data_IF_209224461840
#
_entry.id   IF_209224461840
#
_cell.length_a   1.000
_cell.length_b   1.000
_cell.length_c   1.000
_cell.angle_alpha   90.00
_cell.angle_beta   90.00
_cell.angle_gamma   90.00
#
_symmetry.space_group_name_H-M   'P 1'
#
loop_
_entity.id
_entity.type
_entity.pdbx_description
1 polymer ?
#
# COMPACT_ATOMS: atom_id res chain seq x y z
N UNK A 1 -14.80 -0.87 -5.29
CA UNK A 1 -13.84 -1.25 -5.16
C UNK A 1 -12.14 -0.31 -6.04
N UNK A 2 -11.92 -0.79 -7.43
CA UNK A 2 -10.97 0.01 -8.18
C UNK A 2 -11.42 1.62 -8.37
N UNK A 3 -12.35 1.88 -8.71
CA UNK A 3 -12.82 2.91 -8.87
C UNK A 3 -12.89 3.84 -7.52
N UNK A 4 -13.65 3.44 -6.88
CA UNK A 4 -13.88 4.02 -5.31
C UNK A 4 -12.34 4.33 -4.42
N UNK A 5 -11.10 3.32 -4.79
CA UNK A 5 -10.28 3.52 -4.86
C UNK A 5 -9.18 4.31 -5.36
N UNK A 6 -9.43 4.77 -6.55
CA UNK A 6 -9.26 5.45 -7.51
C UNK A 6 -9.39 6.83 -7.37
N UNK A 7 -10.88 7.14 -6.87
CA UNK A 7 -11.66 8.47 -6.78
C UNK A 7 -10.72 9.05 -5.86
N UNK A 8 -10.50 8.28 -4.37
CA UNK A 8 -9.91 8.16 -3.27
C UNK A 8 -8.97 8.94 -3.35
N UNK A 9 -7.58 8.40 -4.46
CA UNK A 9 -6.69 8.31 -3.82
C UNK A 9 -6.50 10.13 -5.23
N UNK A 10 -6.98 9.81 -6.46
CA UNK A 10 -7.11 11.71 -7.52
C UNK A 10 -7.72 12.65 -6.17
N UNK A 11 -8.75 12.49 -5.41
CA UNK A 11 -9.25 13.49 -4.52
C UNK A 11 -8.56 13.88 -3.86
N UNK A 12 -7.30 13.13 -3.07
CA UNK A 12 -6.30 13.16 -2.09
C UNK A 12 -5.59 14.60 -2.82
N UNK A 13 -4.64 14.39 -4.02
CA UNK A 13 -3.39 15.30 -4.38
C UNK A 13 -3.52 14.97 -5.64
N UNK A 14 -3.65 16.31 -6.89
CA UNK A 14 -3.52 15.89 -8.12
C UNK A 14 -1.68 15.95 -8.62
N UNK A 15 -1.08 15.60 -8.00
CA UNK A 15 0.42 15.50 -8.55
C UNK A 15 0.59 14.05 -7.91
N UNK A 16 -0.20 13.30 -7.36
CA UNK A 16 0.06 11.71 -7.35
C UNK A 16 0.15 11.11 -7.81
N UNK A 17 1.03 9.91 -8.77
CA UNK A 17 1.32 8.99 -9.51
C UNK A 17 0.82 7.60 -9.24
N UNK A 18 0.06 6.97 -9.86
CA UNK A 18 0.11 5.83 -8.63
C UNK A 18 -1.10 4.26 -9.67
N UNK A 19 -0.16 3.46 -9.50
CA UNK A 19 -1.52 2.40 -10.44
C UNK A 19 -1.85 1.43 -9.05
N UNK A 20 -3.02 0.71 -9.34
CA UNK A 20 -3.86 -0.10 -8.77
C UNK A 20 -4.04 -1.29 -9.15
N UNK A 21 -4.19 -2.19 -8.45
CA UNK A 21 -4.66 -4.22 -8.79
C UNK A 21 -5.42 -4.63 -7.84
N UNK A 22 -6.55 -5.24 -8.09
CA UNK A 22 -7.47 -5.17 -7.31
C UNK A 22 -7.96 -7.28 -8.07
N UNK A 23 -7.38 -8.17 -7.07
CA UNK A 23 -8.03 -9.40 -7.25
C UNK A 23 -9.35 -10.00 -7.25
N UNK A 24 -10.54 -9.81 -7.98
CA UNK A 24 -11.55 -10.25 -8.30
C UNK A 24 -11.83 -11.76 -7.70
N UNK A 25 -12.47 -12.05 -6.61
CA UNK A 25 -12.19 -13.53 -5.86
C UNK A 25 -13.43 -14.35 -6.54
N UNK A 26 -14.29 -13.88 -7.61
CA UNK A 26 -15.19 -14.59 -7.81
C UNK A 26 -15.93 -14.41 -9.12
N UNK A 27 -16.38 -15.46 -10.05
CA UNK A 27 -16.76 -15.27 -11.65
C UNK A 27 -15.42 -14.99 -12.60
N UNK A 28 -15.44 -14.47 -12.96
CA UNK A 28 -14.10 -14.45 -13.80
C UNK A 28 -12.65 -14.14 -13.16
N UNK A 29 -12.93 -13.71 -11.97
CA UNK A 29 -11.39 -14.12 -11.41
C UNK A 29 -10.34 -13.27 -12.06
N UNK A 30 -10.47 -11.75 -12.53
CA UNK A 30 -9.75 -11.10 -13.22
C UNK A 30 -8.74 -10.05 -12.12
N UNK A 31 -7.35 -10.23 -12.68
CA UNK A 31 -6.95 -8.96 -12.00
C UNK A 31 -7.36 -7.13 -12.12
N UNK A 32 -8.44 -6.88 -11.42
CA UNK A 32 -8.93 -5.34 -12.64
C UNK A 32 -7.66 -4.45 -11.70
N UNK A 33 -7.45 -3.27 -12.58
CA UNK A 33 -6.67 -2.46 -12.66
C UNK A 33 -6.48 -1.19 -12.80
N UNK A 34 -6.27 -0.33 -12.51
CA UNK A 34 -6.61 1.47 -12.90
C UNK A 34 -5.38 2.01 -12.25
N UNK A 35 -5.51 3.71 -12.98
CA UNK A 35 -4.41 4.19 -12.17
C UNK A 35 -3.93 5.42 -13.01
N UNK A 36 -3.07 6.34 -12.59
CA UNK A 36 -2.45 7.27 -13.97
C UNK A 36 -1.44 7.14 -14.57
N UNK A 37 -0.07 5.92 -13.83
CA UNK A 37 0.94 6.08 -14.20
C UNK A 37 1.23 4.15 -14.71
N UNK A 38 1.55 4.14 -16.06
CA UNK A 38 1.40 2.57 -16.54
C UNK A 38 2.16 1.72 -16.53
N UNK A 39 3.68 2.57 -15.90
CA UNK A 39 5.07 1.59 -15.23
C UNK A 39 4.06 1.16 -13.63
N UNK A 40 3.40 2.11 -13.11
CA UNK A 40 2.44 1.76 -11.60
C UNK A 40 1.52 0.93 -11.43
N UNK A 41 1.01 0.97 -12.63
CA UNK A 41 -0.16 0.09 -12.68
C UNK A 41 0.63 -1.78 -13.51
N UNK A 42 1.21 -1.87 -13.85
CA UNK A 42 2.23 -3.32 -14.46
C UNK A 42 2.37 -3.25 -13.23
N UNK A 43 3.43 -2.91 -12.16
CA UNK A 43 3.76 -3.16 -11.26
C UNK A 43 2.73 -3.57 -10.43
N UNK A 44 1.99 -2.68 -9.71
CA UNK A 44 0.81 -3.56 -8.94
C UNK A 44 -0.18 -4.69 -9.79
N UNK A 45 -0.44 -4.58 -10.59
CA UNK A 45 -0.57 -5.91 -11.52
C UNK A 45 0.35 -7.03 -11.00
N UNK A 46 1.79 -6.87 -11.73
CA UNK A 46 2.32 -8.18 -11.18
C UNK A 46 2.63 -8.91 -9.68
N UNK A 47 2.42 -7.46 -8.68
CA UNK A 47 2.29 -7.57 -7.58
C UNK A 47 1.14 -9.04 -6.72
N UNK A 48 0.25 -8.58 -6.70
CA UNK A 48 -1.30 -8.58 -6.94
C UNK A 48 -1.42 -10.10 -7.34
N UNK A 49 -0.76 -10.46 -8.97
CA UNK A 49 -0.75 -11.68 -9.24
C UNK A 49 0.18 -12.56 -8.25
N UNK A 50 1.95 -12.54 -8.04
CA UNK A 50 2.58 -13.15 -7.22
C UNK A 50 2.02 -13.55 -5.57
N UNK A 51 1.14 -12.36 -5.12
CA UNK A 51 0.57 -12.83 -3.64
C UNK A 51 -0.77 -13.59 -4.07
N UNK A 52 -1.43 -13.53 -5.09
CA UNK A 52 -2.57 -14.10 -5.75
C UNK A 52 -3.97 -14.65 -5.06
N UNK A 53 -3.97 -13.76 -3.79
CA UNK A 53 -5.23 -14.07 -3.28
C UNK A 53 -6.42 -13.02 -3.48
N UNK A 54 -7.74 -14.10 -3.04
CA UNK A 54 -8.88 -13.11 -3.49
C UNK A 54 -8.82 -11.90 -2.60
N UNK A 55 -9.83 -10.90 -3.19
CA UNK A 55 -9.85 -9.92 -2.76
C UNK A 55 -8.88 -9.18 -1.78
N UNK A 56 -7.89 -9.38 -2.46
CA UNK A 56 -6.44 -7.87 -1.93
C UNK A 56 -6.04 -7.18 -2.63
N UNK A 57 -5.94 -6.01 -2.86
CA UNK A 57 -5.42 -4.89 -4.10
C UNK A 57 -4.15 -4.19 -3.20
N UNK A 58 -3.34 -3.98 -4.53
CA UNK A 58 -1.81 -3.67 -4.16
C UNK A 58 -1.98 -2.17 -4.90
N UNK A 59 -1.12 -1.18 -4.59
CA UNK A 59 -0.88 0.42 -5.04
C UNK A 59 0.15 0.70 -4.85
N UNK A 60 0.81 1.20 -6.00
CA UNK A 60 2.00 1.41 -5.71
C UNK A 60 2.08 3.35 -6.33
N UNK A 61 2.72 4.08 -5.61
CA UNK A 61 2.38 5.59 -5.84
C UNK A 61 3.84 6.27 -5.90
N UNK A 62 3.86 7.45 -6.62
CA UNK A 62 5.15 8.10 -6.63
C UNK A 62 4.35 9.14 -6.60
N UNK A 63 5.55 10.39 -6.39
CA UNK A 63 5.35 11.77 -6.32
C UNK A 63 4.27 12.07 -4.74
N UNK A 64 4.20 10.77 -3.97
CA UNK A 64 3.67 11.18 -2.78
C UNK A 64 3.68 10.10 -2.12
N UNK A 65 3.20 10.50 -0.66
CA UNK A 65 3.57 9.37 0.84
C UNK A 65 2.01 8.65 0.54
N UNK A 66 2.05 7.42 1.45
CA UNK A 66 1.21 6.78 1.77
C UNK A 66 0.16 7.69 2.88
N UNK A 67 0.95 8.29 3.85
CA UNK A 67 0.11 9.19 5.28
C UNK A 67 -0.60 10.63 4.30
N UNK A 68 -0.34 10.83 3.11
CA UNK A 68 -1.48 11.62 2.35
C UNK A 68 -2.72 10.90 1.90
N UNK A 69 -2.81 9.40 1.53
CA UNK A 69 -3.40 8.98 1.07
C UNK A 69 -4.52 7.89 1.74
N UNK A 70 -3.53 7.04 2.82
CA UNK A 70 -4.24 6.69 3.70
C UNK A 70 -5.21 6.89 4.79
N UNK A 71 -6.02 8.37 4.93
CA UNK A 71 -7.64 8.35 5.82
C UNK A 71 -8.46 8.56 4.87
N UNK A 72 -8.25 8.68 3.22
CA UNK A 72 -9.19 8.71 1.97
C UNK A 72 -9.64 7.29 1.83
N UNK A 73 -8.45 6.13 1.72
CA UNK A 73 -8.28 4.62 1.67
C UNK A 73 -9.53 4.20 2.60
N UNK A 74 -8.90 4.51 4.01
CA UNK A 74 -9.91 3.67 4.92
C UNK A 74 -11.35 4.18 5.35
N UNK A 75 -11.26 5.24 4.68
CA UNK A 75 -13.23 5.41 4.24
C UNK A 75 -13.96 4.64 3.05
N UNK A 76 -12.89 4.48 2.15
CA UNK A 76 -13.34 3.27 1.21
C UNK A 76 -14.39 2.13 1.61
N UNK A 77 -15.66 2.13 1.37
CA UNK A 77 -16.48 1.40 1.86
C UNK A 77 -16.10 -0.35 1.70
N UNK A 78 -15.17 -0.53 0.24
CA UNK A 78 -15.11 -1.82 0.18
C UNK A 78 -13.91 -2.45 0.91
N UNK A 79 -12.99 -1.36 1.21
CA UNK A 79 -11.88 -1.55 1.73
C UNK A 79 -12.15 -1.76 3.51
N UNK A 80 -11.63 -3.15 3.61
CA UNK A 80 -11.87 -4.01 4.80
C UNK A 80 -10.65 -3.88 5.65
N UNK A 81 -9.17 -3.79 5.38
CA UNK A 81 -7.49 -3.54 6.01
C UNK A 81 -6.92 -3.49 5.28
N UNK A 82 -5.82 -2.41 5.57
CA UNK A 82 -4.63 -1.89 5.44
C UNK A 82 -3.37 -2.80 5.88
N UNK A 83 -2.90 -3.71 5.06
CA UNK A 83 -2.05 -4.95 6.25
C UNK A 83 -1.05 -4.03 5.87
N UNK A 84 -0.17 -3.40 5.17
CA UNK A 84 1.22 -2.69 4.82
C UNK A 84 1.26 -1.75 3.94
N UNK A 85 1.52 -0.18 4.67
CA UNK A 85 1.85 0.88 3.47
C UNK A 85 3.42 1.52 4.03
N UNK A 86 4.47 1.09 2.78
CA UNK A 86 5.75 1.10 3.19
C UNK A 86 6.62 1.34 2.02
N UNK A 87 7.72 1.84 2.16
CA UNK A 87 8.86 1.81 1.30
C UNK A 87 10.06 1.23 1.23
N UNK A 88 10.21 0.17 2.52
CA UNK A 88 10.98 -0.92 2.97
C UNK A 88 11.13 -2.20 1.77
N UNK A 89 12.32 -2.88 1.80
CA UNK A 89 11.98 -4.24 1.61
C UNK A 89 11.01 -5.11 2.48
N UNK A 90 9.89 -5.76 1.56
CA UNK A 90 8.60 -5.93 1.96
C UNK A 90 8.71 -7.81 1.64
N UNK A 91 8.39 -8.36 2.71
CA UNK A 91 7.79 -9.76 2.02
C UNK A 91 6.08 -9.68 2.28
N UNK A 92 5.59 -11.05 1.45
CA UNK A 92 3.92 -11.01 2.04
C UNK A 92 4.03 -12.61 2.23
N UNK A 93 3.46 -13.06 3.20
CA UNK A 93 3.40 -14.41 3.78
C UNK A 93 2.10 -14.67 3.31
N UNK A 94 2.13 -15.70 2.53
CA UNK A 94 0.71 -16.40 1.70
C UNK A 94 0.53 -18.04 2.64
N UNK A 95 -0.99 -18.35 2.32
CA UNK A 95 -0.75 -19.33 2.62
C UNK A 95 -1.98 -20.17 1.56
N UNK A 96 -1.33 -21.26 0.91
CA UNK A 96 -2.41 -21.59 -0.02
C UNK A 96 -3.25 -23.14 0.56
N UNK A 97 -4.09 -23.66 0.18
CA UNK A 97 -5.53 -24.34 0.17
C UNK A 97 -5.68 -24.66 -0.80
N UNK A 98 -6.65 -25.68 -1.06
CA UNK A 98 -7.74 -26.48 -2.48
C UNK A 98 -8.36 -25.18 -2.28
N UNK A 99 -8.90 -24.56 -1.62
CA UNK A 99 -9.85 -23.64 -2.01
C UNK A 99 -9.25 -22.25 -2.92
N UNK A 100 -7.77 -22.07 -2.60
CA UNK A 100 -7.09 -21.01 -2.84
C UNK A 100 -5.99 -19.99 -1.76
N UNK A 101 -5.87 -18.96 -1.85
CA UNK A 101 -4.66 -18.31 -1.35
C UNK A 101 -4.83 -17.14 -0.31
N UNK A 102 -4.80 -16.72 1.01
CA UNK A 102 -4.84 -16.62 2.17
C UNK A 102 -3.56 -15.43 2.79
N UNK A 103 -3.67 -14.24 2.43
CA UNK A 103 -2.53 -13.53 3.45
C UNK A 103 -2.58 -13.35 5.00
N UNK A 104 -1.79 -14.45 5.33
CA UNK A 104 -0.87 -14.55 6.65
C UNK A 104 -0.57 -13.27 7.38
N UNK A 105 0.28 -12.56 6.61
CA UNK A 105 1.24 -11.41 7.56
C UNK A 105 1.80 -10.64 6.08
N UNK A 106 2.20 -9.91 6.71
CA UNK A 106 3.44 -8.78 6.64
C UNK A 106 5.22 -8.99 7.15
N UNK A 107 5.62 -8.65 6.48
CA UNK A 107 7.40 -8.85 7.35
C UNK A 107 7.93 -7.55 6.11
N UNK A 108 7.76 -6.11 7.08
CA UNK A 108 8.05 -4.43 7.04
C UNK A 108 9.02 -4.56 7.14
N UNK A 109 10.43 -4.39 6.49
CA UNK A 109 11.66 -3.67 6.95
C UNK A 109 12.50 -5.23 7.97
N UNK A 110 12.88 -4.53 8.72
CA UNK A 110 14.03 -5.36 9.70
C UNK A 110 13.75 -5.10 11.12
N UNK A 111 14.23 -6.17 11.99
CA UNK A 111 14.22 -6.19 13.14
C UNK A 111 14.73 -4.85 14.07
N UNK A 112 14.03 -4.29 15.18
CA UNK A 112 14.93 -3.50 16.01
C UNK A 112 16.20 -4.20 16.19
N UNK A 113 16.71 -3.28 16.21
CA UNK A 113 18.80 -3.33 16.33
C UNK A 113 18.96 -2.98 18.18
N UNK A 114 18.07 -2.09 18.37
CA UNK A 114 18.33 -1.41 20.08
C UNK A 114 17.14 -0.37 20.67
N UNK A 115 17.72 0.00 21.23
CA UNK A 115 16.43 1.31 21.63
C UNK A 115 17.15 2.82 21.24
N UNK A 116 16.25 3.99 21.13
CA UNK A 116 17.03 5.07 20.74
C UNK A 116 17.48 5.99 21.95
N UNK A 117 18.48 6.61 21.87
CA UNK A 117 19.31 7.92 22.77
C UNK A 117 18.63 8.89 22.63
N UNK A 118 18.40 9.35 23.60
CA UNK A 118 18.49 10.95 24.01
C UNK A 118 18.98 11.61 23.12
N UNK A 119 19.98 11.55 21.79
CA UNK A 119 20.40 12.27 20.90
C UNK A 119 19.80 11.23 19.67
N UNK A 120 19.22 10.04 19.91
CA UNK A 120 18.38 10.21 18.22
C UNK A 120 17.10 10.29 18.17
N UNK A 121 16.54 10.93 19.37
CA UNK A 121 15.04 11.64 19.95
C UNK A 121 15.19 12.66 19.26
N UNK A 122 16.01 13.34 19.64
CA UNK A 122 16.61 14.65 18.75
C UNK A 122 16.70 14.59 17.52
N UNK A 123 17.63 14.27 17.03
CA UNK A 123 17.68 14.29 15.90
C UNK A 123 16.40 14.07 14.85
N UNK A 124 15.76 12.34 14.92
CA UNK A 124 14.09 12.21 14.67
C UNK A 124 13.13 13.18 14.82
N UNK A 125 13.63 14.29 16.11
CA UNK A 125 12.83 15.09 15.58
C UNK A 125 12.69 16.66 15.03
N UNK A 126 14.20 16.95 14.96
CA UNK A 126 14.81 18.00 14.17
C UNK A 126 14.41 17.33 12.42
N UNK A 127 14.39 16.40 12.21
CA UNK A 127 14.12 15.35 11.13
C UNK A 127 12.32 16.03 10.59
N UNK A 128 11.70 15.70 11.59
CA UNK A 128 9.98 16.27 11.18
C UNK A 128 10.09 17.93 10.98
N UNK A 129 10.54 18.70 11.67
CA UNK A 129 10.17 19.96 11.56
C UNK A 129 10.92 20.58 9.77
N UNK A 130 12.64 19.58 9.37
CA UNK A 130 13.01 19.90 8.66
C UNK A 130 12.20 19.44 7.39
N UNK A 131 11.20 18.84 7.68
CA UNK A 131 10.49 18.22 6.64
C UNK A 131 8.91 18.91 6.55
N UNK A 132 8.79 19.85 7.43
CA UNK A 132 7.50 20.84 7.45
C UNK A 132 6.65 20.24 8.17
N UNK A 133 6.76 18.76 8.52
CA UNK A 133 5.11 18.05 9.12
C UNK A 133 4.98 18.69 10.58
N UNK A 134 6.17 19.07 11.85
CA UNK A 134 6.13 19.70 12.87
C UNK A 134 6.53 20.82 12.87
N UNK A 135 6.19 21.81 13.90
CA UNK A 135 6.28 22.91 14.09
C UNK A 135 7.38 22.74 15.53
#
# INVERSE_FOLDING_TARGET
TVEDIYEAIVNTSGNIKFGLAFNEASGPCLVRKEGNDEELINLAVNAAQKIGAGHCFVIYIKEGFPINILPSLKEVREVLNILCATANPVEVIVFETEQGRAIAGIVDGFSPKGVETDKDIEERKSLLRKFGYKR
#
